data_IF_148483526979
#
_entry.id   IF_148483526979
#
_cell.length_a   1.000
_cell.length_b   1.000
_cell.length_c   1.000
_cell.angle_alpha   90.00
_cell.angle_beta   90.00
_cell.angle_gamma   90.00
#
_symmetry.space_group_name_H-M   'P 1'
#
loop_
_entity.id
_entity.type
_entity.pdbx_description
1 polymer ?
#
# COMPACT_ATOMS: atom_id res chain seq x y z
N UNK A 1 -5.11 -20.27 1.98
CA UNK A 1 -4.86 -20.34 0.64
C UNK A 1 -3.75 -19.72 0.74
N UNK A 2 -2.75 -19.57 0.56
CA UNK A 2 -1.32 -18.80 0.11
C UNK A 2 -1.99 -18.16 -1.59
N UNK A 3 -2.03 -16.79 -1.28
CA UNK A 3 -2.53 -16.08 -2.68
C UNK A 3 -1.11 -16.23 -2.78
N UNK A 4 -1.33 -16.38 -4.68
CA UNK A 4 -0.62 -16.95 -5.90
C UNK A 4 0.11 -15.38 -6.24
N UNK A 5 0.75 -14.48 -5.65
CA UNK A 5 1.74 -13.44 -5.96
C UNK A 5 2.67 -13.87 -7.22
N UNK A 6 1.88 -13.86 -8.61
CA UNK A 6 2.72 -14.20 -9.94
C UNK A 6 3.29 -12.32 -9.88
N UNK A 7 4.54 -12.91 -9.55
CA UNK A 7 5.06 -11.37 -10.17
C UNK A 7 5.73 -11.81 -10.99
N UNK A 8 5.00 -10.88 -12.20
CA UNK A 8 5.26 -10.06 -13.46
C UNK A 8 6.36 -9.45 -13.97
N UNK A 9 7.10 -10.20 -14.89
CA UNK A 9 8.71 -9.80 -15.17
C UNK A 9 8.27 -8.62 -15.99
N UNK A 10 8.70 -7.18 -15.50
CA UNK A 10 8.41 -6.02 -16.43
C UNK A 10 9.33 -5.76 -17.59
N UNK A 11 9.43 -6.47 -18.65
CA UNK A 11 10.21 -5.74 -20.05
C UNK A 11 9.94 -4.41 -20.53
N UNK A 12 9.30 -3.63 -20.22
CA UNK A 12 9.45 -2.27 -20.37
C UNK A 12 8.90 -1.32 -19.56
N UNK A 13 9.32 0.20 -19.96
CA UNK A 13 8.59 0.61 -19.10
C UNK A 13 7.35 1.47 -19.90
N UNK A 14 5.99 1.68 -19.09
CA UNK A 14 4.67 1.89 -19.62
C UNK A 14 4.73 2.79 -20.14
N UNK A 15 4.38 2.77 -21.68
CA UNK A 15 3.69 4.53 -22.29
C UNK A 15 3.16 5.17 -21.26
N UNK A 16 3.61 6.75 -21.84
CA UNK A 16 2.69 7.91 -21.23
C UNK A 16 1.66 7.81 -21.51
N UNK A 17 0.69 7.22 -21.10
CA UNK A 17 -0.97 7.27 -21.06
C UNK A 17 -1.43 8.63 -20.63
N UNK A 18 -2.50 9.50 -21.75
CA UNK A 18 -3.29 10.45 -20.70
C UNK A 18 -3.41 10.25 -19.14
N UNK A 19 -4.71 9.00 -19.37
CA UNK A 19 -4.71 8.55 -17.90
C UNK A 19 -3.66 8.52 -17.04
N UNK A 20 -2.40 8.52 -16.99
CA UNK A 20 -1.33 8.41 -15.79
C UNK A 20 -0.76 9.30 -15.98
N UNK A 21 -1.24 11.20 -16.85
CA UNK A 21 -0.69 12.00 -16.47
C UNK A 21 -2.06 12.96 -15.12
N UNK A 22 -3.51 12.45 -15.52
CA UNK A 22 -4.30 12.75 -14.72
C UNK A 22 -3.94 11.78 -13.68
N UNK A 23 -3.68 10.61 -13.39
CA UNK A 23 -3.27 10.24 -12.45
C UNK A 23 -2.22 10.44 -11.29
N UNK A 24 -1.40 11.03 -11.80
CA UNK A 24 -0.04 11.80 -11.22
C UNK A 24 -0.69 13.12 -11.08
N UNK A 25 -2.15 13.95 -11.70
CA UNK A 25 -2.15 14.95 -10.89
C UNK A 25 -2.73 15.19 -9.83
N UNK A 26 -3.87 14.07 -10.06
CA UNK A 26 -4.77 13.38 -8.54
C UNK A 26 -3.82 13.01 -7.29
N UNK A 27 -2.73 11.89 -7.71
CA UNK A 27 -1.56 11.82 -6.17
C UNK A 27 -1.07 12.90 -6.38
N UNK A 28 -0.90 13.97 -6.73
CA UNK A 28 0.40 15.11 -6.63
C UNK A 28 -0.50 16.07 -5.42
N UNK A 29 -2.14 16.01 -5.93
CA UNK A 29 -3.15 16.78 -5.39
C UNK A 29 -3.50 16.24 -3.96
N UNK A 30 -4.27 15.15 -4.25
CA UNK A 30 -3.77 13.87 -2.69
C UNK A 30 -2.99 14.21 -1.65
N UNK A 31 -1.58 14.49 -1.76
CA UNK A 31 -0.26 14.87 -1.39
C UNK A 31 -0.31 16.12 -0.52
N UNK A 32 -0.37 16.73 -1.35
CA UNK A 32 0.39 18.74 -1.05
C UNK A 32 -0.80 19.27 -0.51
N UNK A 33 -1.99 19.44 -0.98
CA UNK A 33 -3.02 20.03 -0.45
C UNK A 33 -3.61 20.14 0.74
N UNK A 34 -2.98 20.72 1.87
CA UNK A 34 -3.37 20.68 2.94
C UNK A 34 -5.04 20.90 3.85
N UNK A 35 -5.64 21.74 2.82
CA UNK A 35 -7.22 21.49 3.14
C UNK A 35 -7.87 20.84 3.07
N UNK A 36 -7.20 19.23 2.09
CA UNK A 36 -8.20 18.51 2.07
C UNK A 36 -8.40 17.22 2.83
N UNK A 37 -9.63 17.27 3.37
CA UNK A 37 -10.06 15.77 4.33
C UNK A 37 -9.24 14.77 3.97
N UNK A 38 -9.40 13.71 4.57
CA UNK A 38 -9.07 12.43 4.08
C UNK A 38 -9.74 11.73 3.36
N UNK A 39 -11.26 11.63 2.96
CA UNK A 39 -12.22 10.85 2.44
C UNK A 39 -11.76 11.79 1.19
N UNK A 40 -11.27 13.00 0.54
CA UNK A 40 -11.07 13.64 -0.72
C UNK A 40 -10.00 13.11 -1.28
N UNK A 41 -8.59 12.90 -0.22
CA UNK A 41 -7.81 12.11 -0.33
C UNK A 41 -7.92 10.62 -1.10
N UNK A 42 -8.45 9.65 -0.71
CA UNK A 42 -9.06 8.51 -1.02
C UNK A 42 -9.89 8.20 -2.33
N UNK A 43 -10.61 9.33 -2.53
CA UNK A 43 -10.92 9.73 -4.05
C UNK A 43 -10.35 10.13 -5.37
N UNK A 44 -9.34 10.88 -4.87
CA UNK A 44 -8.07 10.77 -5.62
C UNK A 44 -7.32 10.03 -5.99
N UNK A 45 -7.24 9.26 -4.86
CA UNK A 45 -6.27 7.98 -5.14
C UNK A 45 -6.93 7.24 -5.90
N UNK A 46 -8.38 6.75 -5.23
CA UNK A 46 -8.90 5.79 -6.64
C UNK A 46 -9.12 6.38 -7.87
N UNK A 47 -9.38 7.38 -8.16
CA UNK A 47 -8.83 8.14 -9.80
C UNK A 47 -7.59 7.61 -10.39
N UNK A 48 -6.33 7.73 -9.20
CA UNK A 48 -5.61 7.57 -9.40
C UNK A 48 -5.08 6.23 -9.93
N UNK A 49 -6.01 5.11 -9.77
CA UNK A 49 -5.79 3.73 -9.76
C UNK A 49 -6.18 2.99 -8.53
N UNK A 50 -5.43 3.13 -7.87
CA UNK A 50 -5.84 2.34 -6.16
C UNK A 50 -6.89 2.02 -6.17
N UNK A 51 -7.17 0.42 -5.80
CA UNK A 51 -8.41 -0.21 -5.56
C UNK A 51 -8.63 0.08 -4.39
N UNK A 52 -10.14 0.36 -3.69
CA UNK A 52 -10.72 0.73 -2.08
C UNK A 52 -11.93 -0.11 -2.66
N UNK A 53 -12.22 -1.53 -1.78
CA UNK A 53 -12.88 -2.14 -1.67
C UNK A 53 -14.35 -1.40 -0.80
N UNK A 54 -14.34 -0.41 -0.24
CA UNK A 54 -15.02 0.78 0.38
C UNK A 54 -14.40 2.25 0.61
N UNK A 55 -14.75 2.98 0.00
CA UNK A 55 -13.90 4.04 -0.01
C UNK A 55 -14.33 5.16 0.99
N UNK A 56 -15.64 5.05 1.81
CA UNK A 56 -16.35 5.77 2.57
C UNK A 56 -15.82 5.35 4.24
N UNK A 57 -15.18 4.23 4.00
CA UNK A 57 -14.46 3.43 5.44
C UNK A 57 -13.11 3.93 5.50
N UNK A 58 -12.56 4.42 4.55
CA UNK A 58 -11.04 4.22 4.73
C UNK A 58 -10.72 5.48 4.49
N UNK A 59 -9.37 6.20 5.38
CA UNK A 59 -8.96 7.46 6.15
C UNK A 59 -7.42 7.01 5.30
N UNK A 60 -7.23 8.15 4.52
CA UNK A 60 -5.80 8.72 4.41
C UNK A 60 -5.43 10.02 4.46
N UNK A 61 -4.16 9.81 5.47
CA UNK A 61 -3.14 10.84 6.06
C UNK A 61 -3.02 11.79 4.75
N UNK A 62 -1.70 12.87 5.22
CA UNK A 62 -1.27 13.47 4.57
C UNK A 62 0.12 13.05 3.72
N UNK A 63 0.80 13.28 2.80
CA UNK A 63 2.06 12.94 2.05
C UNK A 63 1.77 11.18 1.84
N UNK A 64 0.80 10.48 2.05
CA UNK A 64 0.91 9.07 1.56
C UNK A 64 1.04 9.05 -0.32
N UNK A 65 2.47 8.47 -0.84
CA UNK A 65 2.32 7.93 -1.59
C UNK A 65 1.98 6.03 -1.87
N UNK A 66 1.49 6.39 -3.05
CA UNK A 66 0.99 5.05 -3.51
C UNK A 66 1.96 5.18 -4.98
N UNK A 67 2.27 3.56 -5.79
CA UNK A 67 2.90 3.42 -6.04
C UNK A 67 2.46 4.32 -7.75
N UNK A 68 3.71 4.81 -8.21
CA UNK A 68 3.18 5.97 -9.12
C UNK A 68 3.15 5.13 -10.86
N UNK A 69 3.47 4.12 -10.69
CA UNK A 69 3.60 3.03 -11.87
C UNK A 69 2.37 2.65 -12.02
N UNK A 70 1.96 1.71 -11.09
CA UNK A 70 1.14 0.43 -10.89
C UNK A 70 0.42 0.72 -9.25
N UNK A 71 -0.62 1.83 -9.42
CA UNK A 71 -1.60 2.21 -8.53
C UNK A 71 -2.73 0.93 -8.60
N UNK A 72 -2.83 0.24 -9.56
CA UNK A 72 -3.73 -0.48 -9.77
C UNK A 72 -3.70 -2.00 -9.19
N UNK A 73 -2.22 -2.01 -9.01
CA UNK A 73 -2.12 -3.63 -8.22
C UNK A 73 -2.30 -3.12 -6.09
N UNK A 74 -2.43 -1.82 -6.39
CA UNK A 74 -2.84 -1.52 -4.42
C UNK A 74 -4.15 -2.06 -4.73
N UNK A 75 -4.49 -3.04 -3.88
CA UNK A 75 -6.20 -3.09 -2.84
C UNK A 75 -5.91 -2.58 -1.51
N UNK A 76 -6.77 -1.57 -1.36
CA UNK A 76 -7.17 -1.26 0.26
C UNK A 76 -8.27 -2.16 0.48
N UNK A 77 -8.51 -2.28 1.77
CA UNK A 77 -9.64 -3.18 2.62
C UNK A 77 -11.00 -2.10 3.28
N UNK A 78 -12.02 -2.44 3.49
CA UNK A 78 -12.72 -1.64 4.52
C UNK A 78 -11.72 -1.22 6.31
N UNK A 79 -12.20 0.11 6.06
CA UNK A 79 -12.52 0.28 7.56
C UNK A 79 -10.21 0.76 8.08
N UNK A 80 -9.66 0.59 6.98
CA UNK A 80 -8.40 0.89 6.94
C UNK A 80 -8.09 2.19 6.85
N UNK A 81 -6.93 2.39 7.47
CA UNK A 81 -6.59 3.64 8.40
C UNK A 81 -5.02 3.64 7.59
N UNK A 82 -4.29 4.51 6.94
CA UNK A 82 -3.11 5.23 6.42
C UNK A 82 -2.98 6.34 7.21
N UNK A 83 -1.78 6.39 8.08
CA UNK A 83 -1.48 7.53 8.41
C UNK A 83 -0.49 8.61 7.64
N UNK A 84 0.16 9.49 7.64
CA UNK A 84 1.00 10.48 7.36
C UNK A 84 2.28 9.90 7.08
N UNK A 85 2.76 10.67 5.65
CA UNK A 85 3.75 9.62 5.20
C UNK A 85 4.08 8.38 4.71
N UNK A 86 3.02 7.44 4.86
CA UNK A 86 3.20 6.18 4.45
C UNK A 86 3.72 6.65 2.83
N UNK A 87 4.49 5.15 2.57
CA UNK A 87 5.20 4.78 1.26
C UNK A 87 4.72 3.35 0.61
N UNK A 88 3.77 2.42 -0.27
CA UNK A 88 3.53 2.02 -0.62
C UNK A 88 4.14 1.54 -2.02
N UNK A 89 4.95 0.19 -2.43
CA UNK A 89 5.61 0.25 -3.23
C UNK A 89 4.59 -1.26 -3.89
N UNK A 90 4.29 -0.92 -4.97
CA UNK A 90 3.58 -2.38 -5.74
C UNK A 90 5.12 -2.93 -6.99
N UNK A 91 6.25 -2.36 -6.97
CA UNK A 91 7.02 -2.79 -7.55
C UNK A 91 8.61 -2.94 -6.63
N UNK A 92 9.31 -3.98 -7.55
CA UNK A 92 10.82 -3.92 -6.53
C UNK A 92 12.12 -4.42 -7.68
N UNK A 93 13.09 -3.96 -6.80
CA UNK A 93 14.15 -4.09 -7.98
C UNK A 93 14.86 -5.93 -7.63
N UNK A 94 14.48 -6.61 -8.82
CA UNK A 94 15.11 -8.19 -8.80
C UNK A 94 16.52 -8.13 -8.49
N UNK A 95 17.13 -8.38 -7.08
CA UNK A 95 18.44 -8.17 -6.72
C UNK A 95 19.17 -9.59 -7.08
N UNK A 96 18.72 -10.59 -7.95
CA UNK A 96 18.98 -11.97 -8.76
C UNK A 96 19.48 -11.47 -10.07
N UNK A 97 19.03 -10.59 -10.57
CA UNK A 97 19.76 -10.14 -12.09
C UNK A 97 20.77 -9.59 -12.05
N UNK A 98 21.84 -10.28 -13.05
CA UNK A 98 22.90 -9.36 -13.66
C UNK A 98 22.94 -8.52 -14.62
N UNK A 99 23.04 -6.86 -14.56
CA UNK A 99 22.98 -5.88 -15.06
C UNK A 99 23.85 -6.44 -16.36
N UNK A 100 23.37 -6.02 -17.75
CA UNK A 100 24.06 -5.58 -18.53
C UNK A 100 24.41 -4.22 -19.46
N UNK A 101 24.94 -3.46 -20.14
CA UNK A 101 25.06 -2.38 -20.39
C UNK A 101 23.46 -1.95 -21.02
N UNK A 102 23.09 -2.89 -21.53
CA UNK A 102 21.76 -2.50 -22.53
C UNK A 102 20.40 -2.81 -21.41
N UNK A 103 20.75 -3.40 -20.44
CA UNK A 103 19.94 -3.83 -19.57
C UNK A 103 20.18 -3.60 -18.02
N UNK A 104 20.47 -2.49 -17.25
CA UNK A 104 21.27 -2.35 -16.24
C UNK A 104 20.24 -2.48 -14.78
N UNK A 105 18.80 -2.67 -15.25
CA UNK A 105 18.02 -3.07 -14.39
C UNK A 105 16.70 -3.91 -14.52
N UNK A 106 16.33 -4.31 -13.34
CA UNK A 106 14.73 -5.76 -13.69
C UNK A 106 14.66 -5.58 -12.31
N UNK A 107 12.94 -5.11 -12.61
CA UNK A 107 11.71 -4.80 -12.08
C UNK A 107 10.59 -5.59 -12.00
N UNK A 108 10.46 -6.57 -10.64
CA UNK A 108 9.43 -7.24 -10.32
C UNK A 108 7.63 -5.98 -10.63
N UNK A 109 7.17 -6.48 -10.43
CA UNK A 109 5.70 -5.88 -10.20
C UNK A 109 4.69 -7.26 -9.24
N UNK A 110 3.98 -6.69 -8.44
CA UNK A 110 2.92 -7.80 -7.77
C UNK A 110 1.83 -7.05 -7.57
N UNK A 111 1.01 -7.52 -6.53
CA UNK A 111 0.42 -7.03 -5.92
C UNK A 111 0.38 -6.69 -4.40
N UNK A 112 0.02 -5.47 -3.62
CA UNK A 112 0.13 -5.02 -2.46
C UNK A 112 -1.53 -4.91 -2.27
N UNK A 113 -1.67 -5.91 -1.21
CA UNK A 113 -2.84 -6.34 -0.56
C UNK A 113 -3.31 -6.20 0.79
N UNK A 114 -3.85 -5.12 1.58
CA UNK A 114 -4.34 -4.75 2.84
C UNK A 114 -5.45 -4.53 3.00
N UNK A 115 -6.15 -5.64 4.34
CA UNK A 115 -6.88 -6.02 4.77
C UNK A 115 -7.49 -5.74 5.79
N UNK A 116 -8.86 -5.83 5.98
CA UNK A 116 -9.53 -4.66 6.73
C UNK A 116 -9.62 -4.52 7.66
N UNK A 117 -9.88 -3.11 8.38
CA UNK A 117 -9.53 -2.54 9.56
C UNK A 117 -7.99 -2.24 9.80
N UNK A 118 -6.87 -2.68 9.27
CA UNK A 118 -5.96 -2.20 9.34
C UNK A 118 -5.11 -0.89 9.88
N UNK A 119 -4.61 -0.94 10.45
CA UNK A 119 -3.59 0.03 10.74
C UNK A 119 -2.16 0.55 10.43
N UNK A 120 -1.98 1.43 9.54
CA UNK A 120 -0.42 2.01 9.00
C UNK A 120 -0.20 3.32 9.54
N UNK A 121 0.76 2.89 10.91
CA UNK A 121 1.97 4.31 11.69
C UNK A 121 2.57 4.66 10.36
N UNK A 122 2.88 6.48 10.88
CA UNK A 122 2.96 7.70 9.86
C UNK A 122 4.59 7.15 9.49
N UNK A 123 4.98 7.28 8.42
CA UNK A 123 6.04 7.11 7.71
C UNK A 123 6.55 5.57 8.06
N UNK A 124 5.73 4.47 7.82
CA UNK A 124 5.85 3.05 7.33
C UNK A 124 6.28 3.22 5.56
N UNK A 125 6.96 2.09 5.48
CA UNK A 125 7.13 2.08 4.27
C UNK A 125 7.31 0.44 3.96
N UNK A 126 5.74 0.05 2.87
CA UNK A 126 5.76 -1.04 2.09
C UNK A 126 7.00 -1.15 0.88
N UNK A 127 8.00 -2.21 1.16
CA UNK A 127 8.77 -2.14 0.36
C UNK A 127 8.48 -2.72 -0.76
N UNK A 128 8.28 -3.47 -1.40
CA UNK A 128 7.48 -4.56 -2.17
C UNK A 128 6.36 -4.90 -2.22
N UNK A 129 5.88 -5.69 -3.15
CA UNK A 129 4.34 -6.58 -2.97
C UNK A 129 3.81 -7.85 -1.54
N UNK A 130 3.37 -7.60 -0.79
CA UNK A 130 3.16 -7.77 0.44
C UNK A 130 1.45 -8.10 0.84
N UNK A 131 1.10 -8.97 2.02
CA UNK A 131 -0.18 -8.62 1.77
C UNK A 131 0.00 -8.94 3.14
N UNK A 132 -0.87 -7.63 4.03
CA UNK A 132 -1.48 -6.95 5.56
C UNK A 132 -2.79 -8.01 5.51
N UNK A 133 -2.73 -8.92 6.62
CA UNK A 133 -3.91 -9.58 7.21
C UNK A 133 -5.11 -8.00 8.02
N UNK A 134 -5.83 -8.85 7.59
CA UNK A 134 -6.98 -8.35 8.64
C UNK A 134 -6.67 -7.78 10.10
N UNK A 135 -6.76 -6.37 10.49
CA UNK A 135 -7.07 -6.26 11.71
C UNK A 135 -4.85 -6.15 12.08
N UNK A 136 -4.49 -5.76 11.72
CA UNK A 136 -2.91 -5.46 11.52
C UNK A 136 -3.04 -4.34 12.31
N UNK A 137 -1.89 -4.39 12.93
CA UNK A 137 -1.00 -3.18 13.15
C UNK A 137 0.21 -2.71 13.03
N UNK A 138 0.33 -2.14 12.18
CA UNK A 138 2.25 -1.53 11.94
C UNK A 138 2.05 -0.12 12.27
N UNK A 139 3.40 -0.21 13.24
CA UNK A 139 4.02 0.58 14.30
C UNK A 139 4.39 2.00 13.11
N UNK A 140 4.73 2.98 13.50
CA UNK A 140 5.48 3.98 12.76
C UNK A 140 6.60 3.77 12.71
N UNK A 141 7.49 4.52 11.33
CA UNK A 141 8.59 4.42 11.01
C UNK A 141 8.83 2.78 11.15
N UNK A 142 7.92 2.30 10.36
CA UNK A 142 8.45 0.71 9.93
C UNK A 142 8.62 0.18 8.23
N UNK A 143 9.28 -0.67 7.88
CA UNK A 143 9.85 -1.49 6.85
C UNK A 143 8.97 -2.36 6.93
N UNK A 144 8.35 -2.73 5.97
CA UNK A 144 7.57 -3.75 5.88
C UNK A 144 8.27 -4.38 4.86
N UNK A 145 8.91 -5.71 4.58
CA UNK A 145 9.65 -7.08 3.84
C UNK A 145 9.07 -8.34 3.59
N UNK A 146 8.12 -8.30 4.48
CA UNK A 146 6.88 -9.72 3.97
C UNK A 146 5.88 -9.75 4.61
N UNK A 147 5.08 -10.52 4.09
CA UNK A 147 3.92 -10.54 4.80
C UNK A 147 3.17 -10.13 5.93
N UNK A 148 2.75 -9.81 6.52
CA UNK A 148 1.60 -9.35 7.67
C UNK A 148 0.75 -10.48 8.14
N UNK A 149 0.36 -11.46 9.34
CA UNK A 149 -0.46 -12.30 9.85
C UNK A 149 -1.25 -11.42 10.14
N UNK A 150 -2.74 -11.55 10.38
CA UNK A 150 -4.11 -10.97 10.46
C UNK A 150 -3.69 -10.97 12.05
N UNK A 151 -4.17 -9.27 12.30
CA UNK A 151 -4.19 -8.69 13.73
C UNK A 151 -2.61 -9.32 14.46
N UNK A 152 -1.61 -8.87 13.92
CA UNK A 152 -0.51 -9.15 14.47
C UNK A 152 0.16 -7.76 14.68
N UNK A 153 0.60 -7.51 15.41
CA UNK A 153 1.32 -6.07 15.70
C UNK A 153 3.14 -6.14 15.29
N UNK A 154 3.44 -5.38 14.42
CA UNK A 154 4.37 -4.91 13.61
C UNK A 154 5.35 -3.77 13.76
N UNK A 155 6.31 -3.91 14.26
CA UNK A 155 6.96 -2.35 14.46
C UNK A 155 8.97 -2.48 14.09
N UNK A 156 9.19 -2.02 13.53
CA UNK A 156 10.73 -1.74 13.56
C UNK A 156 11.03 -1.75 12.29
N UNK A 157 12.71 -1.89 11.60
CA UNK A 157 13.46 -1.57 10.55
C UNK A 157 14.36 -2.68 10.10
N UNK A 158 14.08 -3.92 9.34
CA UNK A 158 12.88 -4.74 9.16
C UNK A 158 11.61 -5.05 10.18
N UNK A 159 10.54 -4.93 9.66
CA UNK A 159 9.69 -4.74 10.90
C UNK A 159 9.24 -6.43 10.90
N UNK A 160 9.65 -6.71 12.53
CA UNK A 160 8.95 -7.80 13.11
C UNK A 160 7.88 -7.91 13.81
N UNK A 161 7.37 -8.68 14.22
CA UNK A 161 5.81 -8.72 15.11
C UNK A 161 6.70 -8.51 16.70
N UNK A 162 5.83 -7.97 16.95
CA UNK A 162 6.37 -7.85 18.86
C UNK A 162 4.63 -8.17 20.11
N UNK A 163 3.54 -8.55 19.43
CA UNK A 163 2.18 -8.77 19.49
C UNK A 163 1.29 -9.01 18.55
N UNK A 164 0.14 -9.15 19.03
CA UNK A 164 -0.81 -9.69 18.39
C UNK A 164 -2.03 -8.91 19.34
N UNK A 165 -2.70 -8.55 17.92
CA UNK A 165 -4.25 -7.38 18.77
C UNK A 165 -5.51 -8.53 18.74
N UNK A 166 -6.27 -8.35 20.01
CA UNK A 166 -7.23 -9.39 20.16
C UNK A 166 -7.71 -8.95 18.83
N UNK A 167 -8.29 -10.44 18.24
CA UNK A 167 -9.37 -10.33 17.18
C UNK A 167 -11.00 -9.59 17.65
N UNK A 168 -11.09 -8.85 16.65
CA UNK A 168 -12.55 -8.19 16.61
C UNK A 168 -13.53 -9.59 16.73
N UNK A 169 -13.63 -9.97 17.65
CA UNK A 169 -15.36 -10.52 18.31
C UNK A 169 -16.07 -9.71 18.20
N UNK A 170 -16.89 -9.96 17.03
CA UNK A 170 -18.07 -8.80 16.84
C UNK A 170 -18.75 -8.93 17.81
N UNK A 171 -18.49 -8.68 18.82
CA UNK A 171 -19.71 -8.89 19.86
C UNK A 171 -20.94 -7.13 19.46
N UNK A 172 -22.23 -8.08 18.97
CA UNK A 172 -23.26 -7.60 18.68
C UNK A 172 -24.01 -7.61 20.11
N UNK A 173 -23.12 -6.44 20.48
CA UNK A 173 -23.89 -5.69 21.92
C UNK A 173 -23.92 -4.10 21.87
N UNK A 174 -24.29 -3.60 20.92
CA UNK A 174 -24.87 -2.45 21.04
C UNK A 174 -24.90 -2.33 22.42
N UNK A 175 -24.56 -1.30 23.27
CA UNK A 175 -24.74 -0.65 24.80
C UNK A 175 -25.19 0.77 23.24
#
# INVERSE_FOLDING_TARGET
MPIDITDEKLTAAPTRSMRRVIGKLCQLLARKMPLISGKWRVILQRLNGVNFVDCRTVFIGEDVIFDDLYPDAIQVGRGVLITTGVIILAHYLDTQFQPTITRPFRFYRGKVVIGDYVFIGANTVISKPIHIGEGAIIGANSVLTKDVPPYAIMVGVPAKQVGTRPSMLYNNSCE
#
